data_IF_603143424448
#
_entry.id   IF_603143424448
#
_cell.length_a   1.000
_cell.length_b   1.000
_cell.length_c   1.000
_cell.angle_alpha   90.00
_cell.angle_beta   90.00
_cell.angle_gamma   90.00
#
_symmetry.space_group_name_H-M   'P 1'
#
loop_
_entity.id
_entity.type
_entity.pdbx_description
1 polymer ?
#
# COMPACT_ATOMS: atom_id res chain seq x y z
N UNK A 1 -0.97 17.80 -14.50
CA UNK A 1 -1.65 17.13 -13.55
C UNK A 1 -1.03 16.33 -12.42
N UNK A 2 -1.26 16.46 -11.54
CA UNK A 2 -0.56 15.91 -10.20
C UNK A 2 -1.52 13.84 -9.95
N UNK A 3 -1.05 13.25 -10.18
CA UNK A 3 -1.54 12.02 -9.86
C UNK A 3 -2.19 11.71 -7.85
N UNK A 4 -2.86 11.64 -7.79
CA UNK A 4 -3.99 11.50 -6.15
C UNK A 4 -4.58 10.23 -6.27
N UNK A 5 -4.48 9.23 -5.70
CA UNK A 5 -5.59 7.98 -6.08
C UNK A 5 -5.64 7.28 -4.83
N UNK A 6 -7.02 7.10 -4.38
CA UNK A 6 -7.14 6.41 -2.81
C UNK A 6 -7.92 5.47 -3.14
N UNK A 7 -7.83 3.76 -3.46
CA UNK A 7 -8.67 3.10 -3.66
C UNK A 7 -8.65 1.97 -2.53
N UNK A 8 -10.06 1.43 -2.57
CA UNK A 8 -10.42 -0.17 -1.76
C UNK A 8 -9.79 -1.29 -2.42
N UNK A 9 -9.26 -1.92 -1.50
CA UNK A 9 -8.82 -3.44 -2.55
C UNK A 9 -9.12 -4.58 -0.83
N UNK A 10 -9.98 -5.62 -1.56
CA UNK A 10 -9.67 -6.72 -0.55
C UNK A 10 -9.03 -7.60 -1.20
N UNK A 11 -8.36 -8.11 -0.29
CA UNK A 11 -7.13 -8.99 -0.82
C UNK A 11 -8.10 -10.39 -0.43
N UNK A 12 -8.49 -11.45 -1.26
CA UNK A 12 -8.82 -12.83 -1.30
C UNK A 12 -7.74 -13.62 -1.07
N UNK A 13 -7.69 -14.65 -0.28
CA UNK A 13 -9.53 -15.17 0.47
C UNK A 13 -9.54 -14.82 1.30
N UNK A 14 -8.67 -13.88 2.33
CA UNK A 14 -8.51 -13.34 3.67
C UNK A 14 -9.44 -12.27 3.92
N UNK A 15 -9.79 -11.86 2.55
CA UNK A 15 -11.46 -10.44 2.91
C UNK A 15 -10.91 -9.22 3.69
N UNK A 16 -9.62 -9.46 3.69
CA UNK A 16 -8.84 -8.16 4.94
C UNK A 16 -8.93 -7.12 3.42
N UNK A 17 -8.81 -6.25 3.62
CA UNK A 17 -9.14 -4.77 2.63
C UNK A 17 -7.97 -3.45 3.28
N UNK A 18 -7.56 -3.49 2.18
CA UNK A 18 -6.40 -2.65 1.91
C UNK A 18 -6.85 -0.98 1.84
N UNK A 19 -6.45 -0.15 2.13
CA UNK A 19 -6.70 1.33 1.57
C UNK A 19 -4.80 1.67 0.65
N UNK A 20 -5.71 1.69 -0.37
CA UNK A 20 -4.44 1.67 -1.24
C UNK A 20 -4.20 3.22 -1.67
N UNK A 21 -2.95 3.86 -1.95
CA UNK A 21 -2.78 4.93 -1.96
C UNK A 21 -1.84 5.42 -2.58
N UNK A 22 -2.00 6.00 -4.02
CA UNK A 22 -0.65 6.40 -4.86
C UNK A 22 -1.29 7.63 -5.36
N UNK A 23 -0.09 8.66 -5.13
CA UNK A 23 0.20 9.80 -5.18
C UNK A 23 1.36 10.71 -5.38
N UNK A 24 1.33 11.76 -6.17
CA UNK A 24 2.95 12.04 -6.42
C UNK A 24 3.42 13.26 -5.37
N UNK A 25 3.08 12.96 -3.70
CA UNK A 25 3.50 12.98 -2.40
C UNK A 25 2.24 12.97 -1.85
N UNK A 26 2.90 12.57 0.16
CA UNK A 26 1.97 12.65 1.08
C UNK A 26 1.31 13.89 1.26
N UNK A 27 1.58 14.75 1.17
CA UNK A 27 1.15 16.11 1.18
C UNK A 27 -0.42 15.99 0.62
N UNK A 28 -0.54 15.52 -0.74
CA UNK A 28 -1.68 15.11 -1.51
C UNK A 28 -2.69 14.46 -0.74
N UNK A 29 -2.28 13.26 -0.08
CA UNK A 29 -3.37 12.38 0.72
C UNK A 29 -3.64 13.39 2.19
N UNK A 30 -2.79 14.10 2.48
CA UNK A 30 -3.46 14.88 3.82
C UNK A 30 -4.45 15.99 3.45
N UNK A 31 -4.18 16.46 2.38
CA UNK A 31 -5.50 17.56 1.96
C UNK A 31 -6.59 16.71 1.36
N UNK A 32 -6.53 15.64 0.71
CA UNK A 32 -7.93 14.52 0.25
C UNK A 32 -8.43 13.97 0.81
N UNK A 33 -7.95 12.88 1.84
CA UNK A 33 -8.43 12.26 2.91
C UNK A 33 -7.61 12.64 4.30
N UNK A 34 -7.93 13.37 4.92
CA UNK A 34 -7.34 13.86 6.19
C UNK A 34 -7.73 12.91 7.30
N UNK A 35 -9.10 11.56 6.87
CA UNK A 35 -9.03 10.73 8.27
C UNK A 35 -8.28 9.65 7.67
N UNK A 36 -7.51 9.71 6.51
CA UNK A 36 -6.37 8.77 6.51
C UNK A 36 -5.29 8.45 7.40
N UNK A 37 -4.67 10.29 7.44
CA UNK A 37 -3.78 10.48 8.18
C UNK A 37 -4.19 10.42 9.83
N UNK A 38 -5.59 10.52 10.07
CA UNK A 38 -5.52 10.15 11.88
C UNK A 38 -5.67 8.58 11.73
N UNK A 39 -5.99 7.71 10.72
CA UNK A 39 -6.15 6.11 11.28
C UNK A 39 -4.34 6.03 11.26
N UNK A 40 -3.68 7.23 10.39
CA UNK A 40 -1.80 6.23 10.58
C UNK A 40 -1.16 7.09 11.96
N UNK A 41 -1.56 8.25 12.68
CA UNK A 41 -1.30 8.89 13.83
C UNK A 41 -1.70 7.88 14.52
N UNK A 42 -2.86 7.32 15.40
CA UNK A 42 -3.47 6.16 15.93
C UNK A 42 -2.77 5.15 16.31
N UNK A 43 -2.06 4.42 14.71
CA UNK A 43 -0.91 3.68 14.88
C UNK A 43 0.49 3.33 15.01
N UNK A 44 0.73 4.71 14.71
CA UNK A 44 2.42 4.92 15.06
C UNK A 44 2.84 6.37 16.00
N UNK A 45 1.89 6.71 15.97
CA UNK A 45 1.71 8.77 16.76
C UNK A 45 1.62 9.37 15.77
N UNK A 46 2.18 10.78 16.21
CA UNK A 46 2.70 11.67 15.22
C UNK A 46 3.48 11.18 14.40
N UNK A 47 3.45 10.84 12.69
CA UNK A 47 4.52 11.00 12.18
C UNK A 47 4.72 11.81 10.96
N UNK A 48 6.00 12.26 11.11
CA UNK A 48 6.67 13.38 10.11
C UNK A 48 6.89 12.76 9.52
N UNK A 49 6.10 13.03 8.03
CA UNK A 49 6.37 12.42 7.06
C UNK A 49 6.74 12.87 6.39
N UNK A 50 8.17 12.51 5.56
CA UNK A 50 9.42 13.67 4.24
C UNK A 50 9.27 13.16 3.22
N UNK A 51 8.18 13.85 2.05
CA UNK A 51 8.47 13.57 0.48
C UNK A 51 9.19 13.37 -0.18
N UNK A 52 10.63 13.59 0.26
CA UNK A 52 11.72 13.36 -0.45
C UNK A 52 12.53 11.56 -0.02
N UNK A 53 12.18 11.26 1.60
CA UNK A 53 12.35 9.81 1.76
C UNK A 53 11.64 8.72 2.31
N UNK A 54 9.94 9.37 2.19
CA UNK A 54 9.13 7.96 2.43
C UNK A 54 8.54 8.00 0.95
N UNK A 55 9.26 7.35 0.69
CA UNK A 55 8.98 6.32 -1.02
C UNK A 55 7.49 5.72 -1.15
N UNK A 56 7.12 5.02 -0.06
CA UNK A 56 6.32 4.11 0.75
C UNK A 56 6.05 3.60 1.99
N UNK A 57 5.38 3.15 1.93
CA UNK A 57 5.02 2.29 3.36
C UNK A 57 3.73 1.40 3.72
N UNK A 58 3.80 0.47 4.55
CA UNK A 58 2.31 0.14 5.00
C UNK A 58 2.20 0.15 6.54
N UNK A 59 0.96 0.17 6.64
CA UNK A 59 0.33 0.17 8.41
C UNK A 59 -0.81 -0.75 8.18
N UNK A 60 -0.63 -1.75 9.19
CA UNK A 60 -1.81 -2.72 9.33
C UNK A 60 -2.36 -3.16 10.94
N UNK A 61 -2.97 -3.04 11.06
CA UNK A 61 -3.75 -3.46 12.25
C UNK A 61 -5.01 -4.86 12.05
N UNK A 62 -4.16 -5.81 11.95
CA UNK A 62 -5.25 -6.93 11.37
C UNK A 62 -5.80 -7.87 12.62
N UNK A 63 -5.32 -7.62 13.60
CA UNK A 63 -5.78 -8.08 14.76
C UNK A 63 -7.31 -7.70 15.19
N UNK A 64 -7.58 -6.33 14.70
CA UNK A 64 -8.68 -5.32 15.57
C UNK A 64 -9.49 -5.14 14.01
N UNK A 65 -9.01 -6.31 12.78
CA UNK A 65 -9.84 -5.99 11.48
C UNK A 65 -10.35 -4.81 11.21
N UNK A 66 -8.85 -4.02 11.11
CA UNK A 66 -8.88 -3.27 10.38
C UNK A 66 -8.03 -2.87 9.61
N UNK A 67 -8.71 -1.69 8.38
CA UNK A 67 -8.23 -1.82 6.84
C UNK A 67 -6.60 -1.82 7.01
N UNK A 68 -5.71 -1.85 6.37
CA UNK A 68 -4.45 -2.05 6.17
C UNK A 68 -4.40 -0.94 5.12
N UNK A 69 -3.41 -0.20 5.15
CA UNK A 69 -3.02 1.04 4.29
C UNK A 69 -1.64 0.85 3.84
N UNK A 70 -1.96 1.05 2.51
CA UNK A 70 -0.38 0.65 1.54
C UNK A 70 -0.73 2.01 0.53
N UNK A 71 0.96 3.01 1.23
CA UNK A 71 0.96 4.08 -0.06
C UNK A 71 2.24 3.87 -1.18
N UNK A 72 2.13 4.22 -2.10
CA UNK A 72 3.37 4.27 -3.01
C UNK A 72 3.37 5.26 -3.31
N UNK A 73 4.65 6.35 -3.47
CA UNK A 73 4.92 7.93 -3.94
C UNK A 73 5.20 7.57 -5.26
N UNK A 74 4.36 8.32 -6.96
CA UNK A 74 4.88 7.95 -7.87
C UNK A 74 6.28 8.73 -8.17
N UNK A 75 6.97 8.19 -8.68
CA UNK A 75 8.74 8.48 -9.35
C UNK A 75 8.33 9.24 -10.79
N UNK A 76 9.54 9.72 -11.30
CA UNK A 76 9.11 9.95 -12.69
C UNK A 76 9.65 8.55 -13.70
N UNK A 77 10.44 8.05 -12.63
CA UNK A 77 10.68 6.86 -13.49
C UNK A 77 9.85 5.11 -13.12
N UNK A 78 9.34 5.27 -14.27
CA UNK A 78 8.15 4.10 -13.88
C UNK A 78 8.81 3.09 -12.99
N UNK A 79 10.22 2.33 -13.43
CA UNK A 79 10.65 1.49 -12.86
C UNK A 79 10.71 1.63 -11.80
N UNK A 80 11.11 2.70 -11.13
CA UNK A 80 11.41 3.37 -9.84
C UNK A 80 10.29 2.77 -9.09
N UNK A 81 8.81 3.44 -9.29
CA UNK A 81 7.64 3.38 -9.06
C UNK A 81 7.10 1.91 -8.96
N UNK A 82 7.16 1.22 -9.81
CA UNK A 82 7.67 -0.38 -9.63
C UNK A 82 8.27 -1.14 -8.53
N UNK A 83 9.21 -0.57 -8.04
CA UNK A 83 10.17 -1.37 -6.99
C UNK A 83 9.90 -0.67 -5.59
N UNK A 84 8.96 0.25 -5.60
CA UNK A 84 8.79 0.98 -4.28
C UNK A 84 7.29 0.00 -4.47
N UNK A 85 6.17 -0.50 -5.04
CA UNK A 85 5.32 -1.29 -4.76
C UNK A 85 5.50 -2.94 -4.43
N UNK A 86 7.25 -3.05 -5.62
CA UNK A 86 6.76 -4.95 -5.31
C UNK A 86 7.69 -4.73 -3.66
N UNK A 87 8.38 -3.46 -3.21
CA UNK A 87 9.26 -3.92 -1.78
C UNK A 87 8.22 -3.61 -0.63
N UNK A 88 7.09 -2.69 -0.77
CA UNK A 88 6.01 -2.56 0.14
C UNK A 88 5.11 -4.25 0.32
N UNK A 89 5.34 -4.55 -1.27
CA UNK A 89 4.16 -6.06 -1.08
C UNK A 89 4.87 -7.13 -0.62
N UNK A 90 6.46 -7.28 -0.55
CA UNK A 90 7.07 -7.92 0.05
C UNK A 90 6.59 -8.07 1.43
N UNK A 91 6.85 -6.85 2.17
CA UNK A 91 6.52 -6.37 3.54
C UNK A 91 5.18 -7.28 3.63
N UNK A 92 3.81 -6.50 2.66
CA UNK A 92 2.61 -7.16 2.97
C UNK A 92 2.69 -8.42 3.12
N UNK A 93 2.86 -9.58 2.13
CA UNK A 93 2.92 -10.56 1.48
C UNK A 93 3.27 -11.59 3.50
N UNK A 94 4.31 -10.98 3.93
CA UNK A 94 5.27 -11.69 4.80
C UNK A 94 4.66 -11.37 6.32
N UNK A 95 4.24 -10.47 6.28
CA UNK A 95 2.87 -10.23 7.29
C UNK A 95 2.02 -10.81 7.30
N UNK A 96 1.00 -10.92 6.05
CA UNK A 96 -0.15 -11.86 6.02
C UNK A 96 -0.22 -13.78 6.47
N UNK A 97 1.39 -13.86 5.55
CA UNK A 97 2.14 -15.43 5.65
C UNK A 97 2.28 -15.65 7.19
N UNK A 98 2.73 -14.94 7.90
CA UNK A 98 2.65 -15.03 9.86
C UNK A 98 1.67 -14.87 10.52
N UNK A 99 0.60 -14.50 10.35
CA UNK A 99 -0.37 -14.03 10.88
C UNK A 99 -1.51 -14.89 10.77
N UNK A 100 -1.71 -15.08 9.09
CA UNK A 100 -2.65 -16.57 8.93
C UNK A 100 -2.14 -18.03 8.47
N UNK A 101 -0.57 -18.17 9.33
CA UNK A 101 0.31 -19.37 9.42
C UNK A 101 0.45 -20.03 7.82
N UNK A 102 0.71 -19.31 7.24
CA UNK A 102 1.22 -20.14 5.79
C UNK A 102 2.33 -19.30 5.37
N UNK A 103 3.57 -19.39 6.33
CA UNK A 103 4.92 -19.55 6.28
C UNK A 103 5.76 -20.50 5.14
N UNK A 104 5.06 -21.30 5.22
CA UNK A 104 5.80 -22.81 4.68
C UNK A 104 5.59 -23.12 3.64
N UNK A 105 4.25 -22.16 2.98
CA UNK A 105 3.85 -22.32 1.64
C UNK A 105 4.29 -21.55 0.66
N UNK A 106 5.19 -21.73 -0.08
CA UNK A 106 5.87 -20.39 -0.95
C UNK A 106 4.89 -20.42 -2.42
N UNK A 107 4.42 -21.01 -2.76
CA UNK A 107 3.41 -21.60 -3.47
C UNK A 107 2.49 -20.62 -3.53
N UNK A 108 1.86 -21.01 -1.94
CA UNK A 108 0.96 -19.75 -1.92
C UNK A 108 1.31 -18.49 -1.36
N UNK A 109 2.43 -18.06 -1.13
CA UNK A 109 3.33 -16.51 -0.77
C UNK A 109 3.22 -16.17 -2.08
N UNK A 110 4.01 -17.01 -3.26
CA UNK A 110 4.16 -16.56 -4.60
C UNK A 110 2.94 -15.98 -5.36
N UNK A 111 1.76 -16.96 -5.38
CA UNK A 111 0.85 -16.63 -6.11
C UNK A 111 0.11 -15.47 -5.46
N UNK A 112 -0.11 -15.25 -4.08
CA UNK A 112 -1.03 -14.06 -3.30
C UNK A 112 0.23 -12.74 -3.80
N UNK A 113 1.43 -12.95 -3.52
CA UNK A 113 2.39 -11.72 -3.97
C UNK A 113 2.09 -11.36 -5.88
N UNK A 114 1.68 -12.03 -6.51
CA UNK A 114 1.33 -11.72 -7.80
C UNK A 114 0.28 -11.37 -8.19
N UNK A 115 -1.04 -12.14 -7.50
CA UNK A 115 -2.09 -11.58 -7.68
C UNK A 115 -2.26 -10.23 -6.87
N UNK A 116 -1.82 -9.44 -5.97
CA UNK A 116 -2.19 -8.62 -4.98
C UNK A 116 -0.99 -7.32 -6.53
N UNK A 117 -0.15 -8.08 -6.33
CA UNK A 117 0.59 -6.83 -7.31
C UNK A 117 0.02 -6.50 -8.53
N UNK A 118 -0.35 -7.99 -9.36
CA UNK A 118 -0.99 -7.51 -10.86
C UNK A 118 -2.19 -6.14 -10.27
N UNK A 119 -3.04 -6.91 -9.62
CA UNK A 119 -4.42 -5.70 -9.46
C UNK A 119 -4.08 -4.09 -8.68
N UNK A 120 -3.06 -4.02 -8.35
CA UNK A 120 -2.60 -2.22 -7.90
C UNK A 120 -1.82 -2.19 -8.83
N UNK A 121 -0.89 -2.84 -9.53
CA UNK A 121 -0.01 -2.31 -10.84
C UNK A 121 -1.68 -1.65 -11.64
N UNK A 122 -2.28 -2.48 -11.85
CA UNK A 122 -3.47 -2.34 -13.00
C UNK A 122 -3.76 -0.87 -12.43
N UNK A 123 -4.44 -0.83 -11.05
CA UNK A 123 -4.77 0.69 -10.65
C UNK A 123 -4.06 1.57 -10.85
N UNK A 124 -2.43 1.42 -10.55
CA UNK A 124 -1.43 2.68 -11.03
C UNK A 124 -1.45 2.50 -12.49
N UNK A 125 -1.93 2.26 -12.99
CA UNK A 125 -1.62 2.45 -14.98
C UNK A 125 -2.52 2.79 -15.50
N UNK A 126 -4.14 3.02 -14.91
CA UNK A 126 -4.97 3.47 -15.27
C UNK A 126 -5.48 4.66 -14.47
N UNK A 127 -4.39 5.39 -13.72
CA UNK A 127 -4.03 6.70 -13.32
C UNK A 127 -3.49 7.78 -14.15
N UNK A 128 -4.06 8.89 -14.22
CA UNK A 128 -4.08 10.31 -15.01
C UNK A 128 -3.00 10.67 -15.15
N UNK A 129 -2.18 10.50 -16.49
CA UNK A 129 -0.45 10.85 -16.38
C UNK A 129 -0.61 12.66 -16.44
N UNK A 130 0.47 12.74 -15.96
CA UNK A 130 0.90 14.21 -15.89
C UNK A 130 1.84 14.70 -16.56
#
# INVERSE_FOLDING_TARGET
>A
MKTNITTFYTIKPFGLRIVFHYSDSISLMKKAKPEILNFIEKRVGKYSFNDEEDLGFNLHDIVNDKPAFLFVKKQKNKEKTREILLHELVHLVDLLSKYFCFEDEMEFRAYLFCSIYNDLFEIMQKAPHS
#
